data_IF_247841872321
#
_entry.id   IF_247841872321
#
_cell.length_a   1.000
_cell.length_b   1.000
_cell.length_c   1.000
_cell.angle_alpha   90.00
_cell.angle_beta   90.00
_cell.angle_gamma   90.00
#
_symmetry.space_group_name_H-M   'P 1'
#
loop_
_entity.id
_entity.type
_entity.pdbx_description
1 polymer ?
#
# COMPACT_ATOMS: atom_id res chain seq x y z
N UNK A 1 -8.02 -6.48 -18.69
CA UNK A 1 -6.55 -5.60 -18.51
C UNK A 1 -6.19 -4.71 -19.46
N UNK A 2 -5.97 -3.95 -19.25
CA UNK A 2 -5.46 -3.40 -20.65
C UNK A 2 -3.67 -3.94 -20.60
N UNK A 3 -3.11 -4.09 -21.95
CA UNK A 3 -1.60 -4.57 -21.64
C UNK A 3 -1.13 -3.71 -21.48
N UNK A 4 0.21 -3.90 -20.38
CA UNK A 4 1.16 -3.26 -19.79
C UNK A 4 2.60 -4.06 -20.23
N UNK A 5 4.18 -3.38 -19.97
CA UNK A 5 5.06 -3.59 -19.74
C UNK A 5 5.50 -4.27 -18.83
N UNK A 6 5.58 -5.19 -18.48
CA UNK A 6 6.63 -5.87 -17.04
C UNK A 6 8.27 -5.48 -16.95
N UNK A 7 8.57 -4.67 -16.00
CA UNK A 7 9.87 -4.74 -15.90
C UNK A 7 10.55 -5.55 -14.26
N UNK A 8 11.63 -5.96 -14.63
CA UNK A 8 12.01 -6.46 -13.41
C UNK A 8 13.27 -6.37 -13.03
N UNK A 9 13.42 -5.35 -12.38
CA UNK A 9 14.81 -4.96 -11.56
C UNK A 9 14.96 -5.50 -10.48
N UNK A 10 16.87 -5.68 -10.39
CA UNK A 10 17.57 -6.46 -9.11
C UNK A 10 17.81 -5.40 -8.13
N UNK A 11 17.96 -3.95 -8.94
CA UNK A 11 18.18 -3.10 -7.30
C UNK A 11 16.86 -1.85 -7.02
N UNK A 12 16.81 -1.47 -5.83
CA UNK A 12 16.09 -0.27 -5.93
C UNK A 12 16.14 0.97 -7.19
N UNK A 13 17.61 1.20 -6.88
CA UNK A 13 17.63 2.46 -8.06
C UNK A 13 17.48 2.02 -9.00
N UNK A 14 17.44 0.62 -9.83
CA UNK A 14 16.58 0.16 -10.99
C UNK A 14 15.51 -0.08 -11.49
N UNK A 15 14.78 0.45 -9.87
CA UNK A 15 13.02 0.14 -9.88
C UNK A 15 13.17 1.45 -9.97
N UNK A 16 13.27 2.47 -9.10
CA UNK A 16 13.62 4.03 -9.82
C UNK A 16 13.83 4.63 -10.59
N UNK A 17 14.83 3.93 -11.78
CA UNK A 17 14.79 4.36 -13.11
C UNK A 17 13.86 4.24 -13.76
N UNK A 18 13.87 3.31 -14.12
CA UNK A 18 12.67 2.31 -15.07
C UNK A 18 11.26 3.09 -14.67
N UNK A 19 11.14 3.58 -13.60
CA UNK A 19 9.59 4.37 -13.17
C UNK A 19 9.65 5.54 -13.86
N UNK A 20 11.24 6.54 -13.41
CA UNK A 20 11.31 7.74 -14.05
C UNK A 20 11.54 8.05 -15.84
N UNK A 21 11.82 6.93 -16.02
CA UNK A 21 11.95 6.79 -17.81
C UNK A 21 10.22 6.41 -17.95
N UNK A 22 9.59 5.67 -18.20
CA UNK A 22 8.32 5.62 -18.03
C UNK A 22 7.62 6.42 -18.09
N UNK A 23 7.47 7.11 -16.43
CA UNK A 23 7.18 8.70 -16.31
C UNK A 23 7.23 9.61 -17.15
N UNK A 24 8.27 9.77 -17.58
CA UNK A 24 9.12 10.99 -18.71
C UNK A 24 8.71 10.62 -20.33
N UNK A 25 8.31 9.57 -20.37
CA UNK A 25 7.73 8.76 -21.63
C UNK A 25 5.91 9.36 -21.61
N UNK A 26 5.71 10.00 -20.17
CA UNK A 26 4.11 10.36 -20.51
C UNK A 26 3.07 8.83 -20.31
N UNK A 27 4.12 7.57 -19.85
CA UNK A 27 3.52 6.02 -19.06
C UNK A 27 3.09 6.41 -17.80
N UNK A 28 2.19 5.65 -17.56
CA UNK A 28 1.44 5.37 -15.96
C UNK A 28 2.23 3.80 -15.55
N UNK A 29 2.75 3.92 -14.13
CA UNK A 29 3.87 3.00 -13.39
C UNK A 29 2.90 2.52 -12.18
N UNK A 30 3.28 1.53 -12.17
CA UNK A 30 2.44 0.94 -10.73
C UNK A 30 3.71 -0.38 -10.15
N UNK A 31 4.20 -0.40 -9.21
CA UNK A 31 5.55 -1.11 -8.53
C UNK A 31 4.07 -2.30 -7.58
N UNK A 32 4.72 -3.58 -8.06
CA UNK A 32 3.99 -4.66 -7.46
C UNK A 32 5.06 -5.46 -6.64
N UNK A 33 5.01 -5.77 -5.73
CA UNK A 33 4.87 -6.67 -4.27
C UNK A 33 4.05 -8.11 -4.51
N UNK A 34 3.56 -8.10 -3.66
CA UNK A 34 2.47 -9.38 -3.68
C UNK A 34 1.74 -9.52 -4.87
N UNK A 35 1.39 -8.61 -5.27
CA UNK A 35 0.37 -8.49 -6.30
C UNK A 35 -1.49 -8.37 -6.09
N UNK A 36 -1.75 -8.79 -4.64
CA UNK A 36 -2.83 -9.26 -4.11
C UNK A 36 -3.89 -8.33 -4.09
N UNK A 37 -3.42 -6.83 -3.85
CA UNK A 37 -4.55 -5.45 -4.00
C UNK A 37 -4.47 -5.03 -5.51
N UNK A 38 -3.26 -4.70 -6.15
CA UNK A 38 -3.01 -4.53 -7.23
C UNK A 38 -3.74 -5.21 -8.61
N UNK A 39 -3.55 -6.53 -8.16
CA UNK A 39 -3.63 -7.17 -9.77
C UNK A 39 -5.75 -7.25 -9.77
N UNK A 40 -6.15 -7.27 -8.83
CA UNK A 40 -7.42 -7.06 -8.82
C UNK A 40 -7.87 -5.58 -9.24
N UNK A 41 -7.19 -4.75 -8.52
CA UNK A 41 -7.51 -3.44 -8.83
C UNK A 41 -7.36 -3.64 -10.81
N UNK A 42 -6.22 -4.02 -10.96
CA UNK A 42 -6.05 -4.02 -13.04
C UNK A 42 -7.25 -4.70 -13.64
N UNK A 43 -7.92 -5.84 -12.79
CA UNK A 43 -8.81 -6.87 -13.82
C UNK A 43 -10.34 -5.98 -13.43
N UNK A 44 -10.53 -4.77 -12.28
CA UNK A 44 -11.57 -4.47 -11.55
C UNK A 44 -12.00 -3.06 -13.18
N UNK A 45 -10.86 -2.93 -13.77
CA UNK A 45 -10.86 -1.58 -14.64
C UNK A 45 -11.83 -0.36 -14.12
N UNK A 46 -11.19 -0.40 -13.48
CA UNK A 46 -11.62 0.94 -12.53
C UNK A 46 -11.30 2.53 -13.21
N UNK A 47 -11.69 2.98 -13.93
CA UNK A 47 -11.62 3.86 -15.30
C UNK A 47 -11.52 5.54 -14.22
N UNK A 48 -10.56 6.03 -14.95
CA UNK A 48 -10.53 7.64 -13.79
C UNK A 48 -10.47 7.40 -12.71
N UNK A 49 -9.65 6.38 -11.67
CA UNK A 49 -8.98 6.48 -10.29
C UNK A 49 -7.49 6.46 -10.57
N UNK A 50 -6.83 7.74 -9.56
CA UNK A 50 -6.14 7.80 -9.23
C UNK A 50 -5.53 6.34 -8.30
N UNK A 51 -4.25 5.63 -9.07
CA UNK A 51 -3.85 4.25 -8.45
C UNK A 51 -4.59 3.21 -8.44
N UNK A 52 -5.58 3.08 -9.56
CA UNK A 52 -6.39 1.98 -9.76
C UNK A 52 -6.04 1.05 -11.20
N UNK A 53 -4.55 1.45 -11.08
CA UNK A 53 -3.93 0.29 -11.86
C UNK A 53 -4.55 -0.17 -13.08
N UNK A 54 -4.22 0.58 -13.80
CA UNK A 54 -4.27 0.53 -14.90
C UNK A 54 -2.68 1.29 -15.78
N UNK A 55 -1.64 0.43 -15.54
CA UNK A 55 -0.28 1.48 -15.78
C UNK A 55 -0.13 0.62 -17.63
N UNK A 56 0.77 1.55 -17.91
CA UNK A 56 1.18 1.01 -19.03
C UNK A 56 2.76 0.47 -18.31
N UNK A 57 3.60 0.38 -17.06
CA UNK A 57 4.94 -0.05 -17.09
C UNK A 57 4.60 -1.00 -15.57
N UNK A 58 4.68 -2.08 -15.31
CA UNK A 58 4.60 -2.28 -14.17
C UNK A 58 5.89 -2.87 -13.54
N UNK A 59 5.89 -2.52 -12.61
CA UNK A 59 7.63 -2.92 -11.66
C UNK A 59 7.34 -3.74 -10.81
N UNK A 60 7.90 -5.18 -11.07
CA UNK A 60 7.65 -6.30 -10.07
C UNK A 60 9.15 -6.02 -9.19
N UNK A 61 8.90 -5.82 -8.11
CA UNK A 61 9.71 -5.69 -6.92
C UNK A 61 10.11 -6.99 -6.35
N UNK A 62 9.94 -7.93 -6.70
CA UNK A 62 9.97 -9.11 -6.34
C UNK A 62 11.47 -9.70 -6.62
N UNK A 63 11.92 -9.16 -8.02
CA UNK A 63 13.50 -9.55 -8.33
C UNK A 63 14.32 -8.71 -7.61
N UNK A 64 14.30 -7.81 -7.06
CA UNK A 64 15.15 -6.99 -5.99
C UNK A 64 15.53 -7.34 -4.38
N UNK A 65 16.58 -7.90 -4.28
CA UNK A 65 17.21 -8.54 -3.38
C UNK A 65 17.32 -7.93 -2.06
N UNK A 66 16.54 -8.69 -0.87
CA UNK A 66 17.39 -7.98 0.47
C UNK A 66 15.88 -7.30 0.48
N UNK A 67 14.83 -7.13 0.29
CA UNK A 67 13.34 -6.43 0.60
C UNK A 67 12.64 -7.34 1.31
N UNK A 68 13.07 -8.53 1.83
CA UNK A 68 12.12 -9.35 2.41
C UNK A 68 13.16 -9.71 3.87
N UNK A 69 13.86 -9.46 4.20
CA UNK A 69 14.45 -9.44 5.35
C UNK A 69 13.77 -8.99 6.55
N UNK A 70 14.31 -9.48 7.30
CA UNK A 70 13.90 -9.09 9.04
C UNK A 70 15.09 -8.88 9.99
N UNK A 71 15.89 -7.63 10.34
CA UNK A 71 16.44 -7.88 11.19
C UNK A 71 16.30 -6.93 12.43
N UNK A 72 17.10 -7.00 13.53
CA UNK A 72 16.78 -6.56 14.91
C UNK A 72 18.19 -5.00 14.37
N UNK A 73 17.53 -3.73 15.30
CA UNK A 73 18.66 -2.83 15.02
C UNK A 73 19.34 -2.60 16.44
N UNK A 74 20.43 -1.79 16.23
CA UNK A 74 21.20 -1.85 17.21
C UNK A 74 20.78 -0.84 18.79
N UNK A 75 19.32 -0.76 18.14
CA UNK A 75 18.57 0.22 19.22
C UNK A 75 17.42 -0.54 20.39
N UNK A 76 17.54 -2.05 19.61
CA UNK A 76 16.72 -2.71 20.44
C UNK A 76 15.15 -3.12 19.06
N UNK A 77 14.91 -2.34 18.70
CA UNK A 77 14.36 -2.10 16.97
C UNK A 77 14.23 -3.49 16.43
N UNK A 78 13.23 -3.30 15.41
CA UNK A 78 13.38 -4.32 14.14
C UNK A 78 13.13 -3.51 12.69
N UNK A 79 14.22 -3.84 11.68
CA UNK A 79 13.99 -3.54 10.49
C UNK A 79 12.95 -4.47 9.56
N UNK A 80 12.18 -4.59 9.40
CA UNK A 80 11.30 -5.07 8.22
C UNK A 80 11.11 -4.61 7.12
N UNK A 81 11.73 -5.66 5.72
CA UNK A 81 11.94 -5.71 4.70
C UNK A 81 10.33 -5.55 3.95
N UNK A 82 10.08 -4.52 3.12
CA UNK A 82 8.85 -3.89 2.44
C UNK A 82 8.28 -5.34 1.84
N UNK A 83 8.89 -6.32 1.39
CA UNK A 83 8.76 -7.39 0.78
C UNK A 83 8.64 -8.81 1.70
N UNK A 84 8.56 -8.66 3.01
CA UNK A 84 8.81 -9.98 3.63
C UNK A 84 7.10 -9.49 3.45
N UNK A 85 6.77 -10.92 3.67
CA UNK A 85 5.18 -11.96 2.96
C UNK A 85 4.65 -11.77 4.77
N UNK A 86 3.27 -11.36 4.59
CA UNK A 86 2.60 -11.03 6.27
C UNK A 86 2.55 -12.64 6.80
N UNK A 87 2.48 -13.74 6.18
CA UNK A 87 2.85 -15.14 6.55
C UNK A 87 4.08 -15.07 7.24
N UNK A 88 5.23 -14.97 6.73
CA UNK A 88 6.94 -14.59 7.61
C UNK A 88 6.56 -13.57 8.62
N UNK A 89 6.15 -13.15 8.32
CA UNK A 89 5.91 -11.54 9.37
C UNK A 89 5.20 -12.24 10.69
N UNK A 90 4.10 -12.85 10.60
CA UNK A 90 2.89 -13.82 11.59
C UNK A 90 3.93 -14.77 12.29
N UNK A 91 4.66 -15.68 11.92
CA UNK A 91 5.78 -16.72 12.11
C UNK A 91 6.71 -16.19 12.95
N UNK A 92 7.14 -15.44 12.46
CA UNK A 92 8.42 -14.78 12.91
C UNK A 92 8.69 -14.46 14.52
N UNK A 93 9.41 -15.18 15.19
CA UNK A 93 9.47 -15.41 16.61
C UNK A 93 10.13 -14.40 17.26
N UNK A 94 10.96 -13.46 17.04
CA UNK A 94 11.26 -12.28 17.64
C UNK A 94 9.75 -11.23 17.66
N UNK A 95 9.00 -11.49 16.34
CA UNK A 95 7.70 -10.43 16.12
C UNK A 95 7.06 -11.17 17.30
N UNK A 96 6.55 -12.02 17.48
CA UNK A 96 5.70 -12.43 18.59
C UNK A 96 5.88 -12.25 19.19
N UNK A 97 7.03 -12.58 20.01
CA UNK A 97 7.50 -12.61 21.06
C UNK A 97 7.68 -11.05 21.77
N UNK A 98 8.21 -10.38 20.74
CA UNK A 98 8.40 -8.70 21.40
C UNK A 98 7.16 -7.29 20.46
N UNK A 99 6.56 -7.89 19.81
CA UNK A 99 5.86 -7.12 18.83
C UNK A 99 4.69 -7.65 18.29
N UNK A 100 3.83 -8.38 19.91
CA UNK A 100 3.01 -9.81 19.49
C UNK A 100 1.53 -9.06 18.86
N UNK A 101 1.45 -7.79 18.84
CA UNK A 101 0.12 -7.13 17.98
C UNK A 101 0.43 -7.27 16.79
N UNK A 102 1.56 -6.67 16.29
CA UNK A 102 2.27 -6.77 15.13
C UNK A 102 2.20 -8.23 14.32
N UNK A 103 2.27 -8.89 15.08
CA UNK A 103 1.90 -10.63 14.27
C UNK A 103 0.48 -10.35 14.19
N UNK A 104 -0.08 -10.60 15.55
CA UNK A 104 -1.58 -10.59 14.94
C UNK A 104 -2.27 -9.86 13.90
N UNK A 105 -1.89 -8.63 14.60
CA UNK A 105 -2.33 -8.28 12.72
C UNK A 105 -1.93 -8.63 11.49
N UNK A 106 -0.74 -8.65 11.20
CA UNK A 106 -0.48 -9.76 10.38
C UNK A 106 -1.59 -10.74 10.10
N UNK A 107 -1.65 -11.65 11.35
CA UNK A 107 -2.18 -13.37 11.09
C UNK A 107 -3.94 -12.89 10.52
N UNK A 108 -4.56 -11.80 11.08
CA UNK A 108 -5.93 -10.96 10.98
C UNK A 108 -6.34 -10.64 9.97
N UNK A 109 -5.11 -10.71 9.09
CA UNK A 109 -5.17 -10.18 7.41
C UNK A 109 -5.51 -11.24 6.17
N UNK A 110 -7.30 -11.13 5.86
CA UNK A 110 -7.61 -11.90 4.61
C UNK A 110 -7.39 -13.49 5.19
N UNK A 111 -6.93 -14.37 3.86
CA UNK A 111 -7.03 -15.59 4.21
C UNK A 111 -5.03 -16.09 4.21
N UNK A 112 -4.74 -17.54 4.58
CA UNK A 112 -3.87 -17.51 4.63
C UNK A 112 -2.95 -17.88 2.82
N UNK A 113 -3.65 -18.08 2.12
CA UNK A 113 -2.84 -17.64 0.91
C UNK A 113 -2.52 -16.45 0.22
N UNK A 114 -3.73 -15.16 0.37
CA UNK A 114 -3.68 -13.92 0.50
C UNK A 114 -2.24 -13.69 1.20
N UNK A 115 -2.47 -14.02 2.40
CA UNK A 115 -0.91 -13.90 3.34
C UNK A 115 0.82 -14.40 2.62
N UNK A 116 0.47 -15.68 2.10
CA UNK A 116 1.74 -16.17 1.72
C UNK A 116 2.32 -15.12 -0.15
N UNK A 117 1.54 -14.34 -0.23
CA UNK A 117 1.98 -13.69 -1.32
C UNK A 117 2.19 -12.35 -1.14
N UNK A 118 0.88 -11.71 -0.15
CA UNK A 118 1.20 -10.46 0.31
C UNK A 118 2.28 -9.74 1.03
N UNK A 119 2.69 -8.59 0.97
CA UNK A 119 3.85 -8.18 1.48
C UNK A 119 3.68 -7.03 2.32
N UNK A 120 4.29 -6.73 3.28
CA UNK A 120 4.23 -5.47 4.42
C UNK A 120 3.61 -4.38 3.59
N UNK A 121 4.83 -4.27 2.95
CA UNK A 121 4.85 -2.92 2.62
C UNK A 121 3.57 -2.62 1.34
N UNK A 122 3.10 -3.76 0.93
CA UNK A 122 1.73 -4.00 -0.26
C UNK A 122 0.42 -3.66 1.13
N UNK A 123 0.58 -4.37 1.65
CA UNK A 123 -0.89 -4.45 2.79
C UNK A 123 -0.48 -2.58 3.58
N UNK A 124 0.37 -1.83 3.61
CA UNK A 124 0.31 -0.80 4.20
C UNK A 124 -0.14 0.03 2.86
N UNK A 125 0.05 -0.06 1.52
CA UNK A 125 -0.62 0.99 0.97
C UNK A 125 -1.47 0.32 -0.32
N UNK A 126 -2.29 -0.22 0.54
CA UNK A 126 -3.48 -1.31 -0.21
C UNK A 126 -4.36 -0.20 -0.51
N UNK A 127 -5.44 -0.29 -1.29
CA UNK A 127 -6.64 0.99 -1.77
C UNK A 127 -7.76 0.42 -1.07
N UNK A 128 -8.05 1.35 -0.29
CA UNK A 128 -9.94 1.45 0.59
C UNK A 128 -10.49 0.63 -0.52
N UNK A 129 -11.59 -0.23 0.48
CA UNK A 129 -12.81 -0.86 0.37
C UNK A 129 -13.84 0.00 -0.24
N UNK A 130 -14.43 1.04 -0.15
CA UNK A 130 -15.36 2.00 -0.15
C UNK A 130 -16.12 1.73 -1.28
N UNK A 131 -17.74 1.37 -1.13
CA UNK A 131 -18.43 1.21 -2.11
C UNK A 131 -18.96 1.71 -3.54
N UNK A 132 -18.41 3.11 -3.07
CA UNK A 132 -18.10 4.42 -4.11
C UNK A 132 -17.21 4.27 -5.31
N UNK A 133 -16.02 3.86 -4.47
CA UNK A 133 -14.78 4.36 -4.90
C UNK A 133 -14.66 2.57 -5.89
N UNK A 134 -15.32 1.78 -5.75
CA UNK A 134 -14.99 0.10 -6.06
C UNK A 134 -16.26 0.58 -7.34
N UNK A 135 -17.45 1.05 -7.52
CA UNK A 135 -18.52 0.87 -8.21
C UNK A 135 -18.72 1.80 -9.25
N UNK A 136 -17.65 2.73 -9.64
CA UNK A 136 -17.81 3.95 -11.04
C UNK A 136 -18.89 4.90 -10.30
N UNK A 137 -18.51 5.30 -8.90
CA UNK A 137 -18.96 6.49 -8.60
C UNK A 137 -18.00 7.55 -8.51
N UNK A 138 -18.76 8.88 -9.23
CA UNK A 138 -17.83 9.98 -8.84
C UNK A 138 -17.47 10.69 -7.93
N UNK A 139 -16.97 9.60 -7.07
CA UNK A 139 -16.94 10.05 -5.45
C UNK A 139 -15.79 10.76 -5.49
N UNK A 140 -15.84 11.75 -4.21
CA UNK A 140 -14.45 12.01 -3.70
C UNK A 140 -13.03 12.12 -4.01
N UNK A 141 -12.71 10.90 -3.77
CA UNK A 141 -11.38 9.64 -3.94
C UNK A 141 -11.30 9.82 -5.19
N UNK A 142 -12.31 9.47 -6.33
CA UNK A 142 -12.35 9.29 -7.70
C UNK A 142 -12.30 10.57 -8.34
N UNK A 143 -12.18 12.02 -7.90
CA UNK A 143 -11.56 13.16 -8.70
C UNK A 143 -12.71 13.57 -8.52
N UNK A 144 -14.03 13.33 -7.96
CA UNK A 144 -15.46 14.37 -8.16
C UNK A 144 -15.46 15.09 -6.99
N UNK A 145 -16.55 15.54 -6.41
CA UNK A 145 -16.59 16.50 -5.53
C UNK A 145 -17.95 16.33 -4.09
N UNK A 146 -18.06 14.92 -4.35
CA UNK A 146 -18.94 14.44 -3.60
C UNK A 146 -18.48 13.17 -2.97
N UNK A 147 -18.63 13.23 -1.45
CA UNK A 147 -18.31 11.94 -0.81
C UNK A 147 -20.34 11.08 -0.28
N UNK A 148 -20.25 10.30 -1.07
CA UNK A 148 -21.47 9.59 -1.26
C UNK A 148 -22.09 9.11 -0.23
N UNK A 149 -20.53 8.17 0.77
CA UNK A 149 -21.04 7.54 2.26
C UNK A 149 -21.57 8.89 3.62
N UNK A 150 -22.29 10.54 2.77
CA UNK A 150 -22.39 11.07 4.21
C UNK A 150 -24.03 10.61 3.78
N UNK A 151 -24.46 10.38 3.31
CA UNK A 151 -26.15 10.43 2.81
C UNK A 151 -26.63 8.67 2.50
N UNK A 152 -25.40 8.23 1.82
CA UNK A 152 -25.88 6.79 1.32
C UNK A 152 -25.69 5.67 2.33
N UNK A 153 -24.90 4.27 1.90
CA UNK A 153 -24.43 3.36 2.56
C UNK A 153 -23.13 3.49 2.99
N UNK A 154 -23.18 3.92 4.16
CA UNK A 154 -21.71 4.11 5.35
C UNK A 154 -21.24 3.10 6.01
N UNK A 155 -21.89 1.63 6.49
CA UNK A 155 -21.85 1.07 7.44
C UNK A 155 -20.47 0.66 7.96
N UNK A 156 -19.80 1.12 6.64
CA UNK A 156 -18.48 0.69 6.89
C UNK A 156 -17.20 1.63 6.73
N UNK A 157 -17.59 2.69 6.85
CA UNK A 157 -17.07 4.18 6.63
C UNK A 157 -16.49 4.84 7.84
N UNK A 158 -15.79 5.71 7.96
CA UNK A 158 -15.28 6.89 9.24
C UNK A 158 -16.13 7.11 9.87
N UNK A 159 -16.50 6.92 11.51
CA UNK A 159 -17.00 7.71 12.00
C UNK A 159 -16.61 8.63 13.03
N UNK A 160 -14.66 8.97 12.98
CA UNK A 160 -13.61 9.47 13.68
C UNK A 160 -13.05 10.39 12.24
N UNK A 161 -12.53 11.36 12.25
CA UNK A 161 -11.37 11.73 11.21
C UNK A 161 -12.03 12.95 9.98
N UNK A 162 -13.22 13.18 9.99
CA UNK A 162 -13.45 14.72 9.39
C UNK A 162 -13.71 14.23 7.70
N UNK A 163 -14.66 15.37 6.99
CA UNK A 163 -14.40 14.99 5.50
C UNK A 163 -13.11 15.71 4.89
N UNK A 164 -13.08 15.51 3.31
CA UNK A 164 -14.31 15.91 2.76
C UNK A 164 -14.51 14.61 2.26
N UNK A 165 -13.73 13.31 2.39
CA UNK A 165 -14.34 11.42 2.88
C UNK A 165 -13.92 11.12 3.31
N UNK A 166 -14.88 9.96 4.41
CA UNK A 166 -15.02 9.21 4.69
C UNK A 166 -14.83 7.52 4.72
N UNK A 167 -13.54 7.58 3.88
CA UNK A 167 -13.06 6.23 3.41
C UNK A 167 -12.20 5.62 4.15
N UNK A 168 -11.98 4.78 4.96
CA UNK A 168 -11.54 4.18 5.97
C UNK A 168 -10.05 3.69 5.31
N UNK A 169 -8.60 3.24 5.70
CA UNK A 169 -7.40 2.46 5.15
C UNK A 169 -7.90 1.30 5.75
N UNK A 170 -8.05 0.00 4.86
CA UNK A 170 -7.87 -1.33 5.38
C UNK A 170 -7.17 -2.06 5.65
N UNK A 171 -5.84 -1.76 6.16
CA UNK A 171 -4.87 -2.26 6.35
C UNK A 171 -5.24 -2.43 8.18
N UNK A 172 -5.01 -4.19 8.62
CA UNK A 172 -5.04 -4.14 9.88
C UNK A 172 -3.20 -4.01 10.16
N UNK A 173 -2.22 -4.19 9.49
CA UNK A 173 -1.07 -3.39 9.91
C UNK A 173 -0.88 -2.10 10.05
N UNK A 174 -1.43 -1.35 9.50
CA UNK A 174 -1.16 0.19 9.73
C UNK A 174 -0.92 0.56 11.23
N UNK A 175 -2.50 0.29 12.24
CA UNK A 175 -2.85 0.38 12.99
C UNK A 175 -1.25 0.12 14.12
N UNK A 176 -1.15 -1.37 14.09
CA UNK A 176 0.02 -2.02 14.90
C UNK A 176 1.29 -1.45 14.62
N UNK A 177 1.89 -0.75 13.08
CA UNK A 177 2.69 -0.24 12.83
C UNK A 177 2.82 1.09 13.49
N UNK A 178 1.66 2.06 13.79
CA UNK A 178 1.93 3.47 14.28
C UNK A 178 1.61 3.20 15.97
N UNK A 179 1.52 2.25 16.68
CA UNK A 179 1.60 1.99 17.65
C UNK A 179 2.92 1.75 18.31
N UNK A 180 3.50 0.94 17.17
CA UNK A 180 4.90 1.13 17.50
C UNK A 180 5.42 1.96 17.54
N UNK A 181 5.37 3.02 16.51
CA UNK A 181 5.94 4.37 16.11
C UNK A 181 6.85 4.04 15.20
N UNK A 182 6.60 3.18 14.18
CA UNK A 182 7.01 2.63 13.36
C UNK A 182 7.67 3.65 12.24
N UNK A 183 8.61 4.30 11.61
CA UNK A 183 8.86 4.83 10.70
C UNK A 183 9.34 4.24 9.23
N UNK A 184 9.06 4.77 8.34
CA UNK A 184 9.03 4.15 6.52
C UNK A 184 10.42 4.38 5.90
N UNK A 185 10.78 3.85 5.47
CA UNK A 185 12.17 3.94 4.58
C UNK A 185 11.33 3.87 2.91
N UNK A 186 11.81 4.76 2.02
CA UNK A 186 11.01 5.18 1.08
C UNK A 186 12.42 5.68 0.41
N UNK A 187 12.50 4.97 -0.82
CA UNK A 187 13.43 5.06 -1.81
C UNK A 187 12.79 5.98 -3.11
N UNK A 188 12.94 6.73 -3.98
CA UNK A 188 12.51 7.91 -5.16
C UNK A 188 13.24 8.18 -5.57
N UNK A 189 13.30 9.39 -6.32
CA UNK A 189 13.58 9.89 -7.55
C UNK A 189 14.89 10.92 -6.96
N UNK A 190 14.62 11.37 -5.54
CA UNK A 190 15.46 12.30 -5.05
C UNK A 190 15.98 11.52 -4.07
N UNK A 191 16.77 10.10 -3.95
CA UNK A 191 16.95 9.01 -3.11
C UNK A 191 16.24 8.88 -2.05
N UNK A 192 16.96 7.82 -0.90
CA UNK A 192 16.09 7.57 0.15
C UNK A 192 15.60 8.62 0.99
N UNK A 193 15.02 8.66 1.72
CA UNK A 193 14.59 9.34 2.93
C UNK A 193 13.29 8.31 4.09
N UNK A 194 12.98 9.22 5.07
CA UNK A 194 12.37 8.26 5.94
C UNK A 194 11.45 9.02 6.63
N UNK A 195 10.13 8.30 6.67
CA UNK A 195 8.89 8.75 7.36
C UNK A 195 8.33 8.36 8.34
N UNK A 196 8.14 9.51 9.15
CA UNK A 196 7.76 9.30 10.70
C UNK A 196 6.51 9.73 10.93
N UNK A 197 5.73 8.30 11.54
CA UNK A 197 4.79 8.34 12.09
C UNK A 197 3.48 8.28 11.34
N UNK A 198 2.54 9.15 10.83
CA UNK A 198 1.05 8.95 10.47
C UNK A 198 1.19 10.00 9.09
N UNK A 199 2.92 10.07 8.83
CA UNK A 199 2.84 11.00 7.72
C UNK A 199 2.60 10.25 6.16
N UNK A 200 2.50 9.42 6.71
CA UNK A 200 2.35 7.99 5.31
C UNK A 200 1.02 8.06 5.10
N UNK A 201 0.15 7.68 6.16
CA UNK A 201 -1.27 7.50 6.33
C UNK A 201 -1.63 8.74 6.62
N UNK A 202 -1.88 9.59 5.54
CA UNK A 202 -2.99 11.11 5.69
C UNK A 202 -4.13 10.87 5.13
N UNK A 203 -4.90 11.80 5.98
CA UNK A 203 -6.34 12.12 6.11
C UNK A 203 -6.79 12.57 4.34
N UNK A 204 -7.79 12.31 4.25
CA UNK A 204 -8.49 13.38 2.95
C UNK A 204 -8.68 14.86 3.23
N UNK A 205 -8.44 15.91 2.64
CA UNK A 205 -8.28 17.23 2.45
C UNK A 205 -8.61 17.62 1.15
N UNK A 206 -9.42 18.79 1.45
CA UNK A 206 -9.63 19.70 -0.08
C UNK A 206 -8.65 19.82 -0.71
N UNK A 207 -8.95 19.35 -1.78
CA UNK A 207 -8.11 19.83 -2.95
C UNK A 207 -6.94 18.60 -3.47
N UNK A 208 -6.49 17.76 -2.56
CA UNK A 208 -5.00 17.25 -2.73
C UNK A 208 -5.78 15.94 -3.51
N UNK A 209 -5.26 16.23 -4.88
CA UNK A 209 -5.88 14.54 -5.25
C UNK A 209 -4.30 13.69 -4.82
N UNK A 210 -5.35 12.22 -4.39
CA UNK A 210 -4.36 11.59 -3.33
C UNK A 210 -3.69 10.37 -4.46
#
# INVERSE_FOLDING_TARGET
MKAFTNQNPRTLDEAVSLAREALQAGQSVSFAGGGTDLLQLMKDRLVNRPGSGQPDVLVNLKTVDGLDEISSTAQGGMTIGGLTTLDTLTEHPVIRDQFTSLAEAAESVATPQIRNTGTVAGNVVQRPWCWYYRNDFPCYKAGGNQCFSVVGENQLHAIFGGGPSYIVHPSDLAPALVAHDATFRIVGPEGERILVRIGFLRSPEPGRGT
#
